data_IF_649434078042
#
_entry.id   IF_649434078042
#
_cell.length_a   1.000
_cell.length_b   1.000
_cell.length_c   1.000
_cell.angle_alpha   90.00
_cell.angle_beta   90.00
_cell.angle_gamma   90.00
#
_symmetry.space_group_name_H-M   'P 1'
#
loop_
_entity.id
_entity.type
_entity.pdbx_description
1 polymer ?
#
# COMPACT_ATOMS: atom_id res chain seq x y z
N UNK A 1 7.01 -29.13 20.15
CA UNK A 1 7.50 -29.54 18.87
C UNK A 1 6.64 -29.96 17.35
N UNK A 2 5.43 -29.24 17.74
CA UNK A 2 4.75 -29.31 16.53
C UNK A 2 4.69 -27.99 15.64
N UNK A 3 5.39 -26.81 16.16
CA UNK A 3 5.44 -25.35 14.87
C UNK A 3 6.12 -25.26 14.42
N UNK A 4 7.62 -26.11 14.03
CA UNK A 4 8.77 -26.23 13.33
C UNK A 4 8.59 -26.85 12.21
N UNK A 5 6.99 -27.76 11.90
CA UNK A 5 6.73 -28.47 10.83
C UNK A 5 6.12 -27.82 9.88
N UNK A 6 5.07 -26.60 10.24
CA UNK A 6 4.20 -25.45 9.28
C UNK A 6 5.32 -24.97 9.00
N UNK A 7 6.45 -24.33 9.19
CA UNK A 7 7.56 -23.49 8.81
C UNK A 7 8.03 -23.86 7.53
N UNK A 8 8.37 -25.23 7.55
CA UNK A 8 9.08 -25.61 6.16
C UNK A 8 8.29 -26.46 5.27
N UNK A 9 7.38 -26.15 5.25
CA UNK A 9 5.71 -25.77 3.76
C UNK A 9 5.50 -24.99 3.21
N UNK A 10 5.72 -24.04 4.07
CA UNK A 10 5.36 -22.26 3.58
C UNK A 10 6.93 -21.77 2.99
N UNK A 11 8.00 -22.36 3.32
CA UNK A 11 9.09 -21.98 2.84
C UNK A 11 9.19 -23.24 1.47
N UNK A 12 8.98 -24.10 1.16
CA UNK A 12 8.93 -25.15 -0.11
C UNK A 12 8.56 -24.06 -1.24
N UNK A 13 7.20 -23.42 -1.17
CA UNK A 13 6.67 -23.12 -2.47
C UNK A 13 7.24 -21.31 -2.96
N UNK A 14 7.92 -20.96 -1.47
CA UNK A 14 8.55 -19.60 -1.93
C UNK A 14 10.03 -19.02 -2.52
N UNK A 15 10.29 -20.65 -2.27
CA UNK A 15 12.33 -20.41 -2.51
C UNK A 15 12.05 -20.50 -3.84
N UNK A 16 11.47 -20.94 -5.13
CA UNK A 16 11.59 -20.61 -6.51
C UNK A 16 11.99 -19.43 -6.89
N UNK A 17 11.13 -18.27 -6.86
CA UNK A 17 11.72 -17.00 -7.20
C UNK A 17 12.53 -16.25 -6.38
N UNK A 18 12.96 -16.85 -5.12
CA UNK A 18 13.89 -16.31 -4.12
C UNK A 18 15.16 -17.11 -3.88
N UNK A 19 15.80 -17.71 -4.96
CA UNK A 19 16.64 -19.32 -4.57
C UNK A 19 18.08 -18.44 -3.72
N UNK A 20 17.89 -17.55 -3.55
CA UNK A 20 19.48 -17.14 -2.90
C UNK A 20 19.72 -16.41 -1.73
N UNK A 21 17.97 -16.30 -1.10
CA UNK A 21 18.24 -15.41 0.03
C UNK A 21 16.86 -15.99 1.22
N UNK A 22 16.85 -17.13 0.97
CA UNK A 22 15.84 -17.93 1.80
C UNK A 22 16.77 -17.94 2.82
N UNK A 23 16.21 -17.41 4.55
CA UNK A 23 17.01 -17.80 5.68
C UNK A 23 17.61 -18.97 5.82
N UNK A 24 18.72 -18.93 6.51
CA UNK A 24 19.47 -20.41 6.68
C UNK A 24 18.98 -20.89 7.93
N UNK A 25 19.15 -22.53 8.07
CA UNK A 25 17.95 -22.92 9.29
C UNK A 25 19.38 -22.02 10.55
N UNK A 26 18.17 -21.79 11.51
CA UNK A 26 19.04 -20.68 12.42
C UNK A 26 18.79 -19.08 12.13
N UNK A 27 18.59 -18.70 11.12
CA UNK A 27 18.39 -16.98 10.51
C UNK A 27 17.30 -16.40 10.99
N UNK A 28 17.11 -15.68 11.27
CA UNK A 28 15.32 -14.92 11.55
C UNK A 28 15.28 -14.72 10.42
N UNK A 29 14.01 -14.64 9.71
CA UNK A 29 13.43 -14.40 8.89
C UNK A 29 13.17 -12.70 8.09
N UNK A 30 13.75 -12.70 6.83
CA UNK A 30 14.08 -11.23 6.53
C UNK A 30 12.94 -10.48 5.42
N UNK A 31 12.66 -9.60 5.53
CA UNK A 31 11.98 -8.93 4.70
C UNK A 31 10.80 -8.62 5.24
N UNK A 32 9.47 -8.47 4.24
CA UNK A 32 8.33 -8.43 4.70
C UNK A 32 7.21 -9.29 5.20
N UNK A 33 7.67 -10.75 4.32
CA UNK A 33 6.90 -11.71 4.68
C UNK A 33 7.68 -12.36 5.57
N UNK A 34 8.96 -12.66 6.21
CA UNK A 34 9.60 -12.66 6.93
C UNK A 34 9.21 -11.72 8.76
N UNK A 35 9.11 -10.52 8.40
CA UNK A 35 8.39 -9.73 9.42
C UNK A 35 6.92 -10.27 9.69
N UNK A 36 6.06 -10.59 8.75
CA UNK A 36 4.97 -10.86 8.69
C UNK A 36 4.21 -12.37 9.38
N UNK A 37 5.35 -12.80 9.41
CA UNK A 37 5.60 -14.54 10.10
C UNK A 37 4.93 -14.31 11.40
N UNK A 38 5.09 -13.00 12.02
CA UNK A 38 3.86 -12.53 13.26
C UNK A 38 2.75 -13.04 13.41
N UNK A 39 1.80 -12.34 11.85
CA UNK A 39 0.59 -12.54 11.95
C UNK A 39 0.48 -13.67 10.78
N UNK A 40 0.17 -15.25 10.91
CA UNK A 40 0.45 -15.69 9.89
C UNK A 40 -0.56 -15.82 8.67
N UNK A 41 -1.41 -15.34 8.59
CA UNK A 41 -2.94 -14.77 7.69
C UNK A 41 -2.39 -13.99 6.38
N UNK A 42 -1.67 -13.02 7.63
CA UNK A 42 -0.70 -11.72 6.63
C UNK A 42 0.23 -12.11 5.98
N UNK A 43 1.07 -12.89 6.66
CA UNK A 43 2.02 -13.55 5.23
C UNK A 43 1.77 -14.05 4.63
N UNK A 44 0.88 -15.30 4.94
CA UNK A 44 0.41 -15.96 3.26
C UNK A 44 -0.60 -14.93 2.50
N UNK A 45 -1.69 -13.89 2.78
CA UNK A 45 -1.80 -12.75 2.20
C UNK A 45 -1.04 -12.36 1.33
N UNK A 46 0.37 -11.68 1.89
CA UNK A 46 1.34 -11.21 1.33
C UNK A 46 1.80 -11.74 0.05
N UNK A 47 2.81 -12.89 1.02
CA UNK A 47 3.17 -14.16 -0.32
C UNK A 47 2.32 -14.23 -1.52
N UNK A 48 0.86 -14.80 -1.29
CA UNK A 48 0.42 -15.19 -2.74
C UNK A 48 0.64 -13.73 -3.63
N UNK A 49 -0.11 -12.57 -2.71
CA UNK A 49 0.24 -11.03 -4.04
C UNK A 49 1.10 -11.19 -4.58
N UNK A 50 2.53 -11.33 -3.98
CA UNK A 50 3.80 -11.30 -4.02
C UNK A 50 4.40 -12.23 -5.70
N UNK A 51 3.58 -13.74 -5.44
CA UNK A 51 3.89 -14.51 -6.07
C UNK A 51 2.99 -14.24 -7.19
N UNK A 52 1.73 -14.23 -7.30
CA UNK A 52 1.03 -14.07 -8.20
C UNK A 52 1.87 -12.56 -9.26
N UNK A 53 2.21 -11.23 -8.87
CA UNK A 53 2.56 -10.24 -9.24
C UNK A 53 3.79 -10.43 -10.32
N UNK A 54 4.47 -11.20 -9.63
CA UNK A 54 5.77 -11.58 -10.08
C UNK A 54 6.35 -12.84 -10.58
N UNK A 55 5.19 -13.27 -10.46
CA UNK A 55 5.67 -15.10 -11.02
C UNK A 55 4.64 -15.60 -12.14
N UNK A 56 3.60 -14.92 -11.92
CA UNK A 56 2.12 -15.84 -12.80
C UNK A 56 1.40 -14.61 -13.61
N UNK A 57 1.40 -13.22 -13.02
CA UNK A 57 0.86 -12.50 -14.10
C UNK A 57 1.38 -11.95 -15.57
N UNK A 58 0.61 -11.56 -16.35
CA UNK A 58 1.28 -11.21 -17.76
C UNK A 58 2.34 -10.17 -17.69
N UNK A 59 2.33 -9.59 -16.74
CA UNK A 59 3.76 -8.57 -16.20
C UNK A 59 4.70 -9.10 -15.48
N UNK A 60 4.84 -9.87 -15.16
CA UNK A 60 5.98 -10.83 -14.85
C UNK A 60 7.14 -10.79 -15.28
N UNK A 61 8.53 -11.14 -14.99
CA UNK A 61 9.67 -10.94 -15.12
C UNK A 61 10.65 -8.53 -15.01
N UNK A 62 10.70 -8.45 -16.77
CA UNK A 62 11.21 -7.52 -16.67
C UNK A 62 10.13 -6.38 -16.15
N UNK A 63 8.90 -6.45 -16.21
CA UNK A 63 7.92 -4.85 -16.22
C UNK A 63 7.53 -5.08 -14.53
N UNK A 64 7.75 -6.42 -13.84
CA UNK A 64 7.65 -6.50 -12.73
C UNK A 64 8.50 -5.91 -11.50
N UNK A 65 9.83 -6.23 -12.25
CA UNK A 65 10.88 -5.99 -12.14
C UNK A 65 10.91 -4.13 -12.12
N UNK A 66 10.83 -3.82 -13.08
CA UNK A 66 10.95 -1.96 -13.52
C UNK A 66 9.13 -1.42 -12.25
N UNK A 67 8.62 -1.69 -12.41
CA UNK A 67 7.36 -1.00 -11.12
C UNK A 67 7.72 -1.36 -10.19
N UNK A 68 8.17 -2.12 -9.24
CA UNK A 68 8.52 -2.64 -8.30
C UNK A 68 10.07 -1.77 -7.65
N UNK A 69 10.86 -1.67 -8.37
CA UNK A 69 12.43 -0.16 -8.43
C UNK A 69 11.67 0.91 -8.11
N UNK A 70 10.54 1.52 -9.52
CA UNK A 70 9.75 2.62 -9.28
C UNK A 70 9.54 2.77 -7.45
N UNK A 71 8.51 2.04 -7.29
CA UNK A 71 7.84 2.23 -5.49
C UNK A 71 9.54 2.32 -5.22
N UNK A 72 10.43 1.08 -4.93
CA UNK A 72 11.29 1.47 -4.10
C UNK A 72 11.95 2.79 -3.87
N UNK A 73 12.05 3.42 -5.43
CA UNK A 73 12.59 4.42 -5.47
C UNK A 73 11.56 5.80 -4.65
N UNK A 74 10.75 5.89 -5.46
CA UNK A 74 9.75 6.70 -5.15
C UNK A 74 9.40 6.90 -3.42
N UNK A 75 9.32 5.99 -2.78
CA UNK A 75 8.77 6.01 -1.75
C UNK A 75 10.53 5.58 -0.51
N UNK A 76 11.91 5.64 -1.55
CA UNK A 76 12.96 6.00 -0.71
C UNK A 76 12.93 4.70 0.28
N UNK A 77 13.15 3.13 -0.23
CA UNK A 77 12.91 1.94 0.26
C UNK A 77 14.45 1.19 0.08
N UNK A 78 15.33 1.55 0.96
CA UNK A 78 16.27 1.37 0.63
C UNK A 78 16.46 -0.35 0.59
N UNK A 79 16.43 -0.68 1.56
CA UNK A 79 16.07 -2.14 1.98
C UNK A 79 15.62 -3.06 0.75
N UNK A 80 14.33 -2.02 0.34
CA UNK A 80 13.71 -3.22 -1.18
C UNK A 80 14.27 -3.04 -2.25
N UNK A 81 15.38 -1.62 -2.37
CA UNK A 81 15.65 -1.31 -3.43
C UNK A 81 17.12 -2.33 -3.44
N UNK A 82 17.77 -2.88 -2.70
CA UNK A 82 18.94 -3.77 -2.02
C UNK A 82 18.81 -5.18 -3.01
N UNK A 83 17.46 -5.31 -2.15
CA UNK A 83 17.45 -6.57 -2.83
C UNK A 83 16.69 -6.95 -4.42
N UNK A 84 15.79 -6.20 -4.75
CA UNK A 84 15.13 -6.07 -6.25
C UNK A 84 15.87 -5.44 -7.32
N UNK A 85 17.63 -4.97 -7.00
CA UNK A 85 18.12 -4.32 -8.34
C UNK A 85 18.79 -5.50 -8.81
N UNK A 86 20.07 -6.23 -8.23
CA UNK A 86 20.05 -7.53 -8.95
C UNK A 86 19.40 -8.26 -9.73
N UNK A 87 18.11 -8.75 -8.75
CA UNK A 87 16.99 -9.28 -9.28
C UNK A 87 16.56 -8.86 -10.77
N UNK A 88 16.02 -7.08 -10.62
CA UNK A 88 15.67 -6.49 -11.76
C UNK A 88 16.90 -6.74 -13.22
N UNK A 89 18.08 -6.72 -12.60
CA UNK A 89 18.95 -7.08 -14.13
C UNK A 89 19.08 -8.47 -14.54
N UNK A 90 18.98 -9.62 -13.64
CA UNK A 90 18.66 -10.64 -13.93
C UNK A 90 17.76 -11.16 -14.76
N UNK A 91 17.03 -10.49 -14.63
CA UNK A 91 15.13 -10.10 -15.44
C UNK A 91 15.08 -9.42 -16.76
N UNK A 92 16.61 -9.08 -17.02
CA UNK A 92 16.56 -8.32 -18.72
C UNK A 92 16.52 -6.92 -18.47
N UNK A 93 16.36 -6.31 -16.82
CA UNK A 93 16.34 -4.67 -17.39
C UNK A 93 17.01 -3.94 -17.87
N UNK A 94 17.53 -3.31 -18.39
CA UNK A 94 19.03 -2.71 -19.13
C UNK A 94 19.32 -1.69 -17.76
N UNK A 95 20.69 -1.84 -17.72
CA UNK A 95 20.82 -1.01 -16.60
C UNK A 95 20.74 0.73 -16.66
N UNK A 96 20.61 1.22 -17.93
CA UNK A 96 20.39 2.48 -18.08
C UNK A 96 18.66 2.78 -17.78
N UNK A 97 17.58 2.04 -17.57
CA UNK A 97 16.46 2.08 -17.66
C UNK A 97 17.00 1.90 -15.82
N UNK A 98 17.28 0.99 -15.13
CA UNK A 98 17.72 1.46 -13.95
C UNK A 98 18.82 2.20 -13.30
N UNK A 99 19.19 2.88 -14.01
CA UNK A 99 19.57 4.53 -13.48
C UNK A 99 18.55 5.55 -13.73
N UNK A 100 18.08 5.39 -14.74
CA UNK A 100 17.16 6.83 -14.66
C UNK A 100 15.97 6.56 -13.40
N UNK A 101 15.42 5.48 -12.92
CA UNK A 101 14.77 4.93 -12.10
C UNK A 101 15.30 5.58 -10.78
N UNK A 102 17.25 5.33 -10.49
CA UNK A 102 17.73 5.54 -9.35
C UNK A 102 17.85 6.82 -9.38
N UNK A 103 18.53 7.44 -10.22
CA UNK A 103 19.04 8.94 -10.12
C UNK A 103 17.98 10.05 -10.11
N UNK A 104 16.66 9.15 -10.85
CA UNK A 104 15.18 10.33 -10.59
C UNK A 104 15.64 11.41 -12.01
N UNK A 105 16.36 10.32 -13.12
CA UNK A 105 16.91 11.60 -14.24
C UNK A 105 15.21 11.40 -15.26
N UNK A 106 15.79 11.81 -16.26
CA UNK A 106 14.41 12.32 -17.45
C UNK A 106 14.66 10.95 -17.98
N UNK A 107 13.27 10.63 -18.90
CA UNK A 107 12.82 9.43 -19.63
C UNK A 107 13.14 9.30 -20.65
N UNK A 108 13.47 10.73 -21.41
CA UNK A 108 13.63 10.57 -22.64
C UNK A 108 14.94 9.75 -23.02
N UNK A 109 14.64 8.80 -24.28
CA UNK A 109 15.47 8.30 -24.64
C UNK A 109 15.44 6.88 -24.33
N UNK A 110 14.38 6.61 -23.23
CA UNK A 110 13.96 4.75 -22.65
C UNK A 110 12.74 4.75 -24.11
N UNK A 111 12.66 3.64 -23.86
CA UNK A 111 11.75 2.93 -24.75
C UNK A 111 9.91 3.89 -24.35
N UNK A 112 9.65 3.72 -25.19
CA UNK A 112 7.39 4.24 -25.24
C UNK A 112 6.91 3.67 -23.61
N UNK A 113 7.21 2.52 -23.58
CA UNK A 113 6.77 2.03 -22.83
C UNK A 113 7.71 1.96 -21.39
N UNK A 114 8.57 2.20 -21.08
CA UNK A 114 8.90 2.38 -19.97
C UNK A 114 9.07 3.45 -19.45
N UNK A 115 9.36 4.20 -20.11
CA UNK A 115 8.73 5.73 -19.86
C UNK A 115 7.47 5.79 -19.52
N UNK A 116 6.67 5.16 -20.33
CA UNK A 116 5.14 5.34 -19.40
C UNK A 116 4.99 5.16 -18.12
N UNK A 117 5.33 3.73 -18.12
CA UNK A 117 5.74 2.89 -16.55
C UNK A 117 6.08 4.20 -15.62
N UNK A 118 7.16 4.09 -15.85
CA UNK A 118 8.34 5.36 -14.81
C UNK A 118 7.17 6.16 -14.95
N UNK A 119 6.88 7.31 -15.05
CA UNK A 119 6.09 8.12 -14.81
C UNK A 119 4.41 8.02 -14.68
N UNK A 120 4.02 6.85 -15.28
CA UNK A 120 2.91 6.61 -14.35
C UNK A 120 3.18 6.52 -12.64
N UNK A 121 3.90 5.81 -12.24
CA UNK A 121 4.65 5.92 -10.95
C UNK A 121 5.14 7.01 -10.11
N UNK A 122 5.94 7.76 -10.87
CA UNK A 122 6.02 9.22 -10.12
C UNK A 122 4.51 9.71 -10.41
N UNK A 123 4.17 10.12 -11.09
CA UNK A 123 2.89 10.88 -11.00
C UNK A 123 1.76 10.28 -9.93
N UNK A 124 2.22 8.90 -9.80
CA UNK A 124 1.22 8.54 -8.79
C UNK A 124 1.32 9.02 -7.01
N UNK A 125 2.95 8.58 -6.87
CA UNK A 125 3.62 8.74 -5.87
C UNK A 125 3.59 10.23 -5.37
N UNK A 126 4.21 11.22 -6.46
CA UNK A 126 4.26 12.70 -6.03
C UNK A 126 3.47 13.36 -6.04
N UNK A 127 2.22 13.30 -7.00
CA UNK A 127 0.87 14.01 -7.02
C UNK A 127 0.03 13.38 -6.44
N UNK A 128 -0.31 12.28 -5.97
CA UNK A 128 -0.82 11.11 -5.50
C UNK A 128 -2.37 11.23 -6.66
N UNK A 129 -1.83 11.22 -7.89
CA UNK A 129 -2.77 11.44 -8.72
C UNK A 129 -2.13 11.27 -10.40
N UNK A 130 -3.03 10.15 -11.12
CA UNK A 130 -2.43 9.99 -12.29
C UNK A 130 -3.33 11.02 -13.48
N UNK A 131 -2.30 11.76 -14.15
CA UNK A 131 -2.86 12.52 -15.44
C UNK A 131 -3.80 10.93 -16.32
N UNK A 132 -5.30 11.66 -16.49
CA UNK A 132 -6.41 10.97 -17.49
C UNK A 132 -5.88 10.00 -18.49
N UNK A 133 -4.72 11.05 -19.25
CA UNK A 133 -3.79 10.83 -21.05
C UNK A 133 -3.30 9.42 -20.32
N UNK A 134 -2.42 9.80 -19.45
CA UNK A 134 -1.29 8.75 -18.70
C UNK A 134 -2.11 7.11 -18.48
N UNK A 135 -3.14 7.48 -17.74
CA UNK A 135 -3.82 6.44 -17.38
C UNK A 135 -4.87 5.61 -18.38
N UNK A 136 -5.04 6.39 -19.32
CA UNK A 136 -5.79 6.13 -20.40
C UNK A 136 -4.73 4.99 -21.03
N UNK A 137 -3.17 5.94 -21.68
CA UNK A 137 -2.32 5.05 -22.37
C UNK A 137 -1.57 4.04 -21.69
N UNK A 138 -1.61 3.81 -20.37
CA UNK A 138 -1.75 2.27 -19.40
C UNK A 138 -2.73 1.50 -19.62
N UNK A 139 -4.30 1.69 -19.94
CA UNK A 139 -4.98 0.93 -19.94
C UNK A 139 -5.01 0.39 -21.79
N UNK A 140 -4.55 1.19 -22.74
CA UNK A 140 -4.81 0.97 -24.15
C UNK A 140 -3.64 0.37 -24.27
N UNK A 141 -2.47 0.47 -23.38
CA UNK A 141 -1.15 -1.03 -23.75
C UNK A 141 -1.55 -2.12 -23.06
N UNK A 142 -2.06 -2.28 -22.14
CA UNK A 142 -1.89 -3.36 -21.00
C UNK A 142 -3.19 -4.13 -20.93
N UNK A 143 -4.52 -3.65 -21.30
CA UNK A 143 -5.44 -4.19 -20.91
C UNK A 143 -6.24 -3.10 -19.60
N UNK A 144 -7.41 -3.34 -18.93
CA UNK A 144 -8.29 -3.08 -18.17
C UNK A 144 -7.37 -3.95 -16.61
N UNK A 145 -7.21 -5.45 -17.18
CA UNK A 145 -6.60 -6.37 -16.08
C UNK A 145 -5.11 -5.88 -15.71
N UNK A 146 -4.32 -5.77 -17.03
CA UNK A 146 -2.78 -5.30 -17.10
C UNK A 146 -2.23 -4.24 -16.82
N UNK A 147 -3.50 -3.15 -16.47
CA UNK A 147 -3.14 -2.45 -16.19
C UNK A 147 -4.06 -2.01 -14.46
N UNK A 148 -4.49 -2.99 -13.83
CA UNK A 148 -4.82 -3.10 -12.21
C UNK A 148 -3.74 -3.78 -11.83
N UNK A 149 -3.19 -5.03 -12.46
CA UNK A 149 -1.91 -5.34 -11.87
C UNK A 149 -0.64 -4.90 -12.21
N UNK A 150 -0.12 -3.93 -12.87
CA UNK A 150 0.63 -2.39 -12.85
C UNK A 150 0.48 -1.74 -11.51
N UNK A 151 -0.34 -1.37 -11.22
CA UNK A 151 -1.40 -0.56 -10.57
C UNK A 151 -0.75 -1.26 -9.00
N UNK A 152 -1.39 -2.85 -8.77
CA UNK A 152 -0.58 -3.63 -7.63
C UNK A 152 0.75 -3.82 -7.50
N UNK A 153 1.79 -4.09 -8.73
CA UNK A 153 3.16 -3.87 -8.85
C UNK A 153 3.62 -2.88 -8.31
N UNK A 154 2.83 -1.60 -8.14
CA UNK A 154 3.28 -0.32 -7.64
C UNK A 154 2.89 0.13 -6.12
N UNK A 155 1.51 -0.57 -6.01
CA UNK A 155 1.30 -0.56 -4.82
C UNK A 155 1.85 -1.30 -3.34
N UNK A 156 1.61 -2.66 -3.57
CA UNK A 156 2.14 -3.91 -2.67
C UNK A 156 3.51 -3.63 -2.24
N UNK A 157 4.53 -3.21 -2.45
CA UNK A 157 5.81 -2.76 -2.01
C UNK A 157 5.41 -1.88 -1.28
N UNK A 158 4.90 -0.98 -1.06
CA UNK A 158 4.14 -0.05 -0.31
C UNK A 158 3.79 -0.93 1.31
N UNK A 159 3.34 -1.49 1.10
CA UNK A 159 3.05 -2.90 2.52
C UNK A 159 4.08 -3.39 2.98
N UNK A 160 5.16 -3.77 2.07
CA UNK A 160 5.97 -4.24 2.66
C UNK A 160 7.14 -3.53 3.16
N UNK A 161 7.82 -2.18 2.35
CA UNK A 161 7.93 -1.13 3.11
C UNK A 161 7.79 -0.35 4.74
N UNK A 162 6.35 -0.18 4.80
CA UNK A 162 5.94 -0.11 6.03
C UNK A 162 6.59 -1.13 6.96
N UNK A 163 6.13 -2.41 6.78
CA UNK A 163 6.75 -3.78 7.43
C UNK A 163 8.13 -3.49 7.90
N UNK A 164 9.41 -3.43 6.60
CA UNK A 164 10.49 -3.02 6.87
C UNK A 164 11.33 -1.74 7.61
N UNK A 165 9.83 -0.39 7.18
CA UNK A 165 10.72 0.88 8.29
C UNK A 165 9.94 0.58 9.91
N UNK A 166 9.14 -0.32 9.62
CA UNK A 166 8.26 -0.62 11.52
C UNK A 166 9.47 -1.66 12.35
N UNK A 167 10.28 -2.11 11.31
CA UNK A 167 11.38 -3.11 12.11
C UNK A 167 12.97 -2.45 12.09
N UNK A 168 13.24 -1.45 11.32
CA UNK A 168 14.16 -0.61 11.22
C UNK A 168 15.22 -1.53 9.99
N UNK A 169 14.47 -2.20 9.16
CA UNK A 169 15.10 -3.49 8.59
C UNK A 169 16.14 -2.48 7.37
N UNK A 170 17.36 -3.29 7.93
CA UNK A 170 18.56 -2.73 7.15
C UNK A 170 19.20 -3.46 5.63
N UNK A 171 19.21 -2.63 4.99
CA UNK A 171 19.68 -3.55 3.95
C UNK A 171 21.00 -4.46 3.80
N UNK A 172 21.49 -5.33 3.24
CA UNK A 172 22.28 -6.48 3.41
C UNK A 172 23.86 -6.29 3.57
N UNK A 173 24.49 -6.68 4.59
CA UNK A 173 26.09 -6.31 4.55
C UNK A 173 26.44 -5.91 3.40
N UNK A 174 27.49 -5.14 3.25
CA UNK A 174 28.23 -4.67 2.63
C UNK A 174 27.09 -3.55 1.30
N UNK A 175 25.94 -3.63 1.45
CA UNK A 175 25.26 -2.81 0.39
C UNK A 175 25.40 -0.98 1.18
N UNK A 176 25.69 -0.23 -0.34
CA UNK A 176 25.84 1.26 0.60
C UNK A 176 24.79 2.28 -0.37
N UNK A 177 24.67 3.03 0.98
CA UNK A 177 23.54 3.66 1.21
C UNK A 177 23.88 4.89 -0.19
N UNK A 178 24.93 4.88 -1.02
CA UNK A 178 25.25 5.75 -2.58
C UNK A 178 24.43 4.83 -3.42
N UNK A 179 24.20 3.87 -3.43
CA UNK A 179 23.10 2.89 -4.33
C UNK A 179 21.52 3.89 -4.30
N UNK A 180 21.33 3.90 -3.38
CA UNK A 180 20.37 4.96 -3.42
C UNK A 180 20.18 6.13 -2.69
N UNK A 181 20.43 7.24 -3.31
CA UNK A 181 20.72 8.36 -2.76
C UNK A 181 19.48 9.36 -2.34
N UNK A 182 19.22 9.51 -1.25
CA UNK A 182 17.97 10.83 -1.34
C UNK A 182 18.24 11.31 -2.05
N UNK A 183 16.66 11.70 -2.68
CA UNK A 183 16.26 12.75 -3.49
C UNK A 183 15.68 13.89 -3.08
N UNK A 184 15.73 15.21 -2.92
CA UNK A 184 14.43 16.35 -2.36
C UNK A 184 13.57 16.04 -2.89
N UNK A 185 12.35 15.87 -2.41
CA UNK A 185 10.62 15.60 -2.87
C UNK A 185 10.58 14.50 -3.53
N UNK A 186 11.46 13.33 -3.51
CA UNK A 186 11.11 11.71 -3.23
C UNK A 186 10.81 11.11 -2.28
N UNK A 187 10.05 10.38 -2.00
CA UNK A 187 9.46 9.64 -0.24
C UNK A 187 7.76 9.88 -0.38
N UNK A 188 7.37 9.52 0.78
CA UNK A 188 5.98 10.06 1.12
C UNK A 188 5.83 11.18 1.22
N UNK A 189 4.95 11.81 0.36
CA UNK A 189 4.11 13.94 0.83
C UNK A 189 3.37 13.90 1.67
N UNK A 190 3.81 13.86 2.86
CA UNK A 190 2.91 13.65 4.15
C UNK A 190 2.48 15.30 4.32
N UNK A 191 2.59 16.53 3.38
CA UNK A 191 2.46 17.56 4.08
C UNK A 191 3.62 18.66 5.31
N UNK A 192 3.05 19.62 5.72
CA UNK A 192 3.91 19.88 6.70
C UNK A 192 2.87 19.74 8.00
N UNK A 193 2.99 19.09 9.07
CA UNK A 193 1.81 18.20 10.14
C UNK A 193 1.70 19.96 11.28
N UNK A 194 0.44 20.23 11.21
CA UNK A 194 -0.15 21.00 11.87
C UNK A 194 -0.64 22.63 11.00
N UNK A 195 -0.01 22.82 9.90
CA UNK A 195 -0.44 23.86 9.02
C UNK A 195 -1.43 23.34 8.04
N UNK A 196 -2.03 23.98 8.10
CA UNK A 196 -3.67 23.64 6.91
C UNK A 196 -4.14 24.53 5.80
N UNK A 197 -4.06 24.23 4.68
CA UNK A 197 -4.99 25.14 3.99
C UNK A 197 -5.89 25.16 3.30
N UNK A 198 -7.05 25.67 2.90
CA UNK A 198 -8.09 25.43 2.43
C UNK A 198 -7.89 24.32 0.85
N UNK A 199 -8.89 23.50 1.38
CA UNK A 199 -8.95 22.50 0.14
C UNK A 199 -9.68 23.66 -1.24
N UNK A 200 -8.93 23.60 -2.56
CA UNK A 200 -9.34 24.18 -3.63
C UNK A 200 -11.06 23.57 -3.52
N UNK A 201 -12.03 24.53 -4.59
CA UNK A 201 -12.84 23.82 -5.26
C UNK A 201 -13.45 22.91 -5.82
N UNK A 202 -13.84 21.89 -5.30
CA UNK A 202 -14.46 20.67 -5.93
C UNK A 202 -14.58 20.57 -7.58
N UNK A 203 -13.93 20.35 -8.07
CA UNK A 203 -14.01 20.52 -9.66
C UNK A 203 -15.36 19.39 -10.05
N UNK A 204 -15.69 19.33 -11.32
CA UNK A 204 -16.97 18.48 -11.34
C UNK A 204 -16.02 17.05 -12.07
N UNK A 205 -16.45 16.16 -11.86
CA UNK A 205 -16.47 14.71 -11.88
C UNK A 205 -15.63 14.42 -13.38
N UNK A 206 -14.32 14.12 -13.53
CA UNK A 206 -13.93 13.90 -14.87
C UNK A 206 -14.06 13.03 -16.12
N UNK A 207 -13.97 12.66 -17.23
CA UNK A 207 -15.16 12.42 -17.94
C UNK A 207 -14.48 10.81 -18.18
N UNK A 208 -12.92 10.62 -17.34
CA UNK A 208 -12.66 9.07 -17.16
C UNK A 208 -13.15 8.30 -15.97
N UNK A 209 -13.84 9.31 -15.11
CA UNK A 209 -14.26 8.79 -13.88
C UNK A 209 -15.72 8.82 -14.27
N UNK A 210 -16.12 6.96 -13.44
CA UNK A 210 -17.22 6.47 -13.85
C UNK A 210 -18.47 6.88 -12.64
N UNK A 211 -20.00 6.98 -12.53
CA UNK A 211 -20.67 7.62 -11.91
C UNK A 211 -21.13 6.50 -11.08
N UNK A 212 -21.08 5.70 -11.30
CA UNK A 212 -21.49 4.27 -10.38
C UNK A 212 -20.80 3.85 -9.23
N UNK A 213 -19.15 3.64 -9.55
CA UNK A 213 -18.30 3.50 -8.87
C UNK A 213 -17.68 4.33 -8.32
N UNK A 214 -17.27 6.25 -8.83
CA UNK A 214 -16.52 7.04 -8.37
C UNK A 214 -15.38 6.89 -8.45
N UNK A 215 -14.47 6.11 -9.27
CA UNK A 215 -13.32 5.50 -9.74
C UNK A 215 -13.57 5.73 -11.42
N UNK A 216 -12.26 5.55 -12.29
CA UNK A 216 -11.78 4.79 -13.65
C UNK A 216 -12.26 3.85 -14.63
N UNK A 217 -12.88 2.76 -13.42
CA UNK A 217 -13.27 1.51 -13.81
C UNK A 217 -14.61 1.71 -13.57
N UNK A 218 -15.97 1.53 -14.58
CA UNK A 218 -17.41 0.81 -13.73
C UNK A 218 -17.21 -0.38 -12.72
N UNK A 219 -18.68 -0.23 -12.21
CA UNK A 219 -18.66 -1.61 -11.24
C UNK A 219 -18.91 -2.80 -12.32
N UNK A 220 -18.16 -3.53 -11.97
CA UNK A 220 -18.35 -4.89 -12.95
C UNK A 220 -19.57 -5.48 -12.30
N UNK A 221 -20.15 -5.57 -13.45
CA UNK A 221 -21.76 -6.56 -13.53
C UNK A 221 -21.63 -8.43 -13.17
N UNK A 222 -21.84 -8.73 -11.99
CA UNK A 222 -21.77 -10.17 -12.21
C UNK A 222 -21.94 -10.79 -13.50
N UNK A 223 -23.06 -10.86 -14.18
CA UNK A 223 -23.25 -11.32 -15.48
C UNK A 223 -22.35 -11.27 -16.47
N UNK A 224 -20.92 -10.42 -16.53
CA UNK A 224 -20.43 -10.58 -17.46
C UNK A 224 -18.83 -10.83 -17.16
N UNK A 225 -18.83 -11.67 -15.72
CA UNK A 225 -17.66 -12.18 -15.20
C UNK A 225 -17.62 -13.42 -15.67
N UNK A 226 -16.57 -13.89 -16.29
CA UNK A 226 -16.07 -15.62 -16.53
C UNK A 226 -17.08 -16.02 -15.42
N UNK A 227 -16.62 -17.70 -15.04
CA UNK A 227 -17.17 -18.64 -13.96
C UNK A 227 -16.28 -18.42 -12.69
N UNK A 228 -14.87 -18.48 -13.33
CA UNK A 228 -14.30 -18.29 -11.36
C UNK A 228 -14.47 -16.80 -10.90
N UNK A 229 -14.27 -16.40 -11.75
CA UNK A 229 -14.34 -14.84 -10.92
C UNK A 229 -16.19 -14.31 -10.63
N UNK A 230 -17.66 -15.29 -10.87
CA UNK A 230 -18.45 -15.41 -10.35
C UNK A 230 -18.53 -16.01 -9.36
N UNK A 231 -18.02 -17.04 -9.07
CA UNK A 231 -17.81 -18.29 -8.18
C UNK A 231 -17.11 -17.21 -7.00
N UNK A 232 -16.41 -16.75 -7.06
CA UNK A 232 -15.73 -15.76 -6.22
C UNK A 232 -16.35 -14.57 -6.14
N UNK A 233 -17.00 -13.57 -7.04
CA UNK A 233 -18.16 -13.10 -6.69
C UNK A 233 -19.12 -13.85 -5.50
N UNK A 234 -19.52 -14.61 -6.01
CA UNK A 234 -21.01 -15.23 -5.26
C UNK A 234 -20.59 -15.15 -3.67
N UNK A 235 -19.36 -15.59 -3.49
CA UNK A 235 -18.53 -16.12 -2.16
C UNK A 235 -17.82 -14.89 -1.00
N UNK A 236 -17.42 -14.13 -1.87
CA UNK A 236 -17.37 -12.66 -1.26
C UNK A 236 -18.39 -11.16 -1.25
N UNK A 237 -19.17 -11.52 -2.08
CA UNK A 237 -19.99 -9.70 -2.23
C UNK A 237 -20.87 -10.79 -2.09
N UNK A 238 -21.70 -12.06 -2.51
CA UNK A 238 -23.20 -12.59 -2.44
C UNK A 238 -23.73 -12.23 -3.88
N UNK A 239 -24.33 -13.48 -3.97
CA UNK A 239 -24.85 -14.50 -5.15
C UNK A 239 -26.32 -12.83 -5.19
N UNK A 240 -26.26 -12.69 -4.25
CA UNK A 240 -27.54 -11.43 -4.96
C UNK A 240 -27.89 -10.35 -4.93
N UNK A 241 -26.09 -9.87 -5.22
CA UNK A 241 -25.84 -8.81 -5.64
C UNK A 241 -25.60 -8.37 -7.17
N UNK A 242 -25.75 -7.48 -8.22
CA UNK A 242 -25.99 -7.41 -9.16
C UNK A 242 -24.34 -6.91 -10.29
N UNK A 243 -23.92 -6.27 -9.25
CA UNK A 243 -22.03 -5.78 -9.44
C UNK A 243 -21.39 -5.92 -8.02
N UNK A 244 -20.40 -5.63 -8.43
CA UNK A 244 -19.13 -5.57 -7.51
C UNK A 244 -19.83 -3.89 -6.46
N UNK A 245 -19.03 -4.31 -5.03
CA UNK A 245 -19.47 -3.16 -4.09
C UNK A 245 -18.43 -2.29 -4.98
N UNK A 246 -18.48 -0.98 -4.62
CA UNK A 246 -17.46 0.33 -3.99
C UNK A 246 -16.51 -0.07 -3.65
N UNK A 247 -15.39 0.77 -3.74
CA UNK A 247 -14.24 0.51 -3.07
C UNK A 247 -13.42 -0.72 -3.13
N UNK A 248 -12.41 -1.16 -1.99
CA UNK A 248 -11.12 -1.83 -2.61
C UNK A 248 -11.55 -3.36 -2.99
N UNK A 249 -12.75 -3.47 -2.39
CA UNK A 249 -13.12 -5.28 -2.59
C UNK A 249 -13.68 -5.15 -3.92
N UNK A 250 -14.36 -4.31 -4.61
CA UNK A 250 -14.80 -4.50 -6.33
C UNK A 250 -13.78 -3.84 -6.95
N UNK A 251 -12.77 -2.86 -6.65
CA UNK A 251 -11.62 -2.61 -7.19
C UNK A 251 -10.89 -4.31 -7.58
N UNK A 252 -10.51 -4.55 -6.44
CA UNK A 252 -9.93 -6.50 -7.09
C UNK A 252 -10.20 -7.51 -7.94
N UNK A 253 -11.82 -6.88 -8.05
CA UNK A 253 -12.42 -8.02 -9.26
C UNK A 253 -12.02 -7.73 -10.73
N UNK A 254 -10.85 -6.57 -10.61
CA UNK A 254 -10.15 -5.92 -12.03
C UNK A 254 -9.25 -7.59 -12.35
N UNK A 255 -8.49 -7.69 -11.42
CA UNK A 255 -8.04 -8.76 -11.52
C UNK A 255 -8.47 -10.24 -10.21
N UNK A 256 -9.27 -11.05 -10.69
CA UNK A 256 -9.43 -12.39 -9.59
C UNK A 256 -8.37 -13.05 -8.72
N UNK A 257 -7.13 -12.69 -8.95
CA UNK A 257 -5.96 -13.31 -8.61
C UNK A 257 -5.76 -12.89 -7.55
N UNK A 258 -6.09 -11.41 -7.47
CA UNK A 258 -5.49 -10.44 -6.04
C UNK A 258 -6.87 -10.15 -5.05
N UNK A 259 -8.57 -11.09 -5.28
CA UNK A 259 -9.22 -10.72 -4.84
C UNK A 259 -9.16 -11.63 -3.34
N UNK A 260 -8.73 -12.59 -3.44
CA UNK A 260 -8.81 -13.78 -2.09
C UNK A 260 -7.65 -12.65 -1.07
N UNK A 261 -6.33 -12.79 -1.90
CA UNK A 261 -5.38 -11.97 -0.70
C UNK A 261 -5.19 -10.90 -0.23
N UNK A 262 -5.89 -10.11 -0.81
CA UNK A 262 -6.37 -8.98 -0.16
C UNK A 262 -7.11 -8.79 0.81
N UNK A 263 -8.32 -9.68 0.10
CA UNK A 263 -9.71 -9.95 1.21
C UNK A 263 -9.13 -10.37 2.67
N UNK A 264 -8.36 -11.17 2.60
CA UNK A 264 -7.42 -12.20 3.56
C UNK A 264 -6.56 -11.33 4.48
N UNK A 265 -5.70 -10.38 4.03
CA UNK A 265 -5.26 -9.36 4.63
C UNK A 265 -5.79 -8.64 5.57
N UNK A 266 -6.83 -8.04 4.77
CA UNK A 266 -7.86 -7.35 5.65
C UNK A 266 -8.81 -7.77 6.56
N UNK A 267 -9.27 -9.08 6.74
CA UNK A 267 -9.78 -9.56 7.35
C UNK A 267 -9.31 -10.25 8.51
N UNK A 268 -7.82 -10.47 8.11
CA UNK A 268 -6.98 -10.63 9.27
C UNK A 268 -6.62 -10.01 10.55
N UNK A 269 -6.47 -8.73 9.47
CA UNK A 269 -5.79 -7.53 10.18
C UNK A 269 -6.62 -6.93 11.18
N UNK A 270 -7.97 -6.23 10.20
CA UNK A 270 -9.20 -5.59 10.63
C UNK A 270 -9.97 -6.06 12.07
N UNK A 271 -10.27 -7.27 11.35
CA UNK A 271 -11.24 -7.81 11.70
C UNK A 271 -11.20 -9.28 13.28
N UNK A 272 -10.14 -9.64 12.74
CA UNK A 272 -9.57 -10.97 13.31
C UNK A 272 -8.21 -10.62 13.96
N UNK A 273 -7.80 -9.48 13.68
CA UNK A 273 -6.45 -8.89 14.30
C UNK A 273 -6.68 -8.66 16.32
N UNK A 274 -5.56 -9.15 16.67
CA UNK A 274 -5.33 -8.90 17.76
C UNK A 274 -5.51 -7.50 18.89
N UNK A 275 -5.28 -6.22 17.76
CA UNK A 275 -5.45 -4.95 18.19
C UNK A 275 -6.91 -4.66 18.70
N UNK A 276 -7.76 -5.41 18.15
CA UNK A 276 -9.23 -4.99 18.55
C UNK A 276 -10.16 -4.40 16.99
N UNK A 277 -11.44 -3.92 16.78
CA UNK A 277 -11.78 -3.30 15.90
C UNK A 277 -11.57 -1.93 15.84
N UNK A 278 -11.97 -1.32 17.34
CA UNK A 278 -11.68 0.20 17.95
C UNK A 278 -10.39 0.47 17.57
N UNK A 279 -8.85 -0.12 17.90
CA UNK A 279 -7.90 0.45 17.85
C UNK A 279 -7.26 0.39 15.94
N UNK A 280 -7.59 -0.74 15.48
CA UNK A 280 -7.36 -1.02 13.99
C UNK A 280 -7.75 0.47 13.63
N UNK A 281 -9.60 0.80 13.47
CA UNK A 281 -10.02 2.02 12.79
C UNK A 281 -9.18 3.25 13.20
N UNK A 282 -8.79 3.11 14.44
CA UNK A 282 -7.80 4.38 14.77
C UNK A 282 -6.34 4.66 14.09
N UNK A 283 -5.91 3.21 13.85
CA UNK A 283 -4.57 3.14 12.85
C UNK A 283 -5.12 3.29 11.49
N UNK A 284 -5.40 2.69 11.25
CA UNK A 284 -6.36 3.18 9.96
C UNK A 284 -6.58 4.82 9.44
N UNK A 285 -7.71 5.19 10.34
CA UNK A 285 -7.68 6.83 10.56
C UNK A 285 -6.53 7.64 10.31
N UNK A 286 -5.64 6.91 11.16
CA UNK A 286 -4.10 7.96 11.50
C UNK A 286 -3.70 8.03 10.21
N UNK A 287 -3.23 6.28 9.65
CA UNK A 287 -2.25 6.42 8.37
C UNK A 287 -3.18 7.38 7.53
N UNK A 288 -4.81 7.09 7.11
CA UNK A 288 -5.60 8.43 6.02
C UNK A 288 -5.16 9.36 6.66
N UNK A 289 -4.83 10.24 8.02
CA UNK A 289 -4.35 11.64 8.28
C UNK A 289 -3.00 11.72 7.75
N UNK A 290 -2.22 10.42 7.85
CA UNK A 290 -0.82 10.85 7.11
C UNK A 290 -0.29 11.06 5.65
N UNK A 291 -1.35 10.33 5.06
CA UNK A 291 -1.76 10.01 3.64
C UNK A 291 -2.22 11.56 3.48
N UNK A 292 -2.80 12.14 4.21
CA UNK A 292 -3.42 13.96 3.40
C UNK A 292 -4.87 13.15 2.99
N UNK A 293 -5.45 11.58 2.99
CA UNK A 293 -6.70 10.88 2.47
C UNK A 293 -8.20 11.40 2.61
N UNK A 294 -8.68 12.56 2.05
CA UNK A 294 -10.09 12.70 2.58
C UNK A 294 -11.13 11.30 2.75
N UNK A 295 -10.68 10.15 1.84
CA UNK A 295 -11.81 9.18 1.65
C UNK A 295 -11.30 8.33 2.27
N UNK A 296 -10.30 8.08 2.70
CA UNK A 296 -9.82 7.42 4.24
C UNK A 296 -10.07 7.60 5.68
N UNK A 297 -10.17 9.15 5.72
CA UNK A 297 -10.44 10.04 6.80
C UNK A 297 -12.01 9.80 7.17
N UNK A 298 -12.40 10.26 5.97
CA UNK A 298 -14.37 10.26 6.11
C UNK A 298 -15.00 8.90 6.46
N UNK A 299 -14.14 7.54 5.94
CA UNK A 299 -14.71 6.40 6.18
C UNK A 299 -14.34 5.63 7.86
N UNK A 300 -12.97 5.78 7.71
CA UNK A 300 -12.64 5.18 8.99
C UNK A 300 -12.50 5.64 9.98
N UNK A 301 -12.50 7.41 9.92
CA UNK A 301 -12.86 8.44 11.26
C UNK A 301 -14.08 7.78 11.96
N UNK A 302 -14.90 7.74 11.24
CA UNK A 302 -16.78 7.47 11.06
C UNK A 302 -16.72 5.99 11.93
N UNK A 303 -15.57 5.10 11.35
CA UNK A 303 -16.05 3.65 11.88
C UNK A 303 -15.29 3.73 13.27
N UNK A 304 -14.14 4.57 13.52
CA UNK A 304 -13.59 4.13 14.49
C UNK A 304 -13.99 5.22 15.73
N UNK A 305 -14.90 6.01 15.44
CA UNK A 305 -15.86 6.75 16.27
C UNK A 305 -17.28 5.49 16.28
N UNK A 306 -17.70 4.93 15.63
CA UNK A 306 -18.74 4.04 15.72
C UNK A 306 -18.60 2.77 16.61
N UNK A 307 -16.68 2.79 16.97
CA UNK A 307 -16.37 1.37 17.34
C UNK A 307 -15.96 1.90 19.13
N UNK A 308 -16.18 2.80 19.44
CA UNK A 308 -16.07 3.92 20.70
C UNK A 308 -14.67 4.60 20.48
N UNK A 309 -13.69 5.02 19.59
CA UNK A 309 -13.19 5.94 19.63
C UNK A 309 -13.01 7.03 20.33
N UNK A 310 -13.01 7.44 21.36
CA UNK A 310 -13.09 8.64 22.12
C UNK A 310 -12.37 10.05 21.12
N UNK A 311 -13.32 10.99 21.23
CA UNK A 311 -13.26 12.66 20.40
C UNK A 311 -11.70 13.47 20.58
N UNK A 312 -11.10 12.82 21.57
CA UNK A 312 -9.65 13.41 21.43
C UNK A 312 -8.79 13.01 21.13
N UNK A 313 -8.73 11.66 20.64
CA UNK A 313 -8.21 10.44 20.00
C UNK A 313 -8.38 10.87 18.12
N UNK A 314 -9.55 11.25 18.14
CA UNK A 314 -10.12 11.70 16.36
C UNK A 314 -9.29 13.03 16.06
N UNK A 315 -9.48 13.63 17.42
CA UNK A 315 -9.08 15.47 17.21
C UNK A 315 -7.44 15.40 17.08
N UNK A 316 -7.02 15.00 17.68
CA UNK A 316 -5.17 14.49 17.85
C UNK A 316 -5.03 13.96 16.17
N UNK A 317 -5.68 13.23 16.07
CA UNK A 317 -5.38 12.75 14.56
C UNK A 317 -5.89 13.89 13.44
N UNK A 318 -6.89 14.01 13.17
CA UNK A 318 -7.33 14.87 12.69
C UNK A 318 -7.04 16.60 12.25
N UNK A 319 -6.10 16.77 13.21
CA UNK A 319 -5.14 18.41 13.65
C UNK A 319 -4.26 18.31 13.65
N UNK A 320 -3.61 17.19 13.88
CA UNK A 320 -2.10 16.47 14.23
C UNK A 320 -1.47 17.32 15.55
N UNK A 321 -2.74 17.18 16.54
CA UNK A 321 -2.73 17.37 17.91
C UNK A 321 -1.59 16.58 18.85
N UNK A 322 -1.12 17.39 20.03
CA UNK A 322 -0.07 15.78 20.28
C UNK A 322 -0.97 14.68 21.39
N UNK A 323 -0.33 13.59 21.18
CA UNK A 323 -0.59 12.52 21.75
C UNK A 323 -0.53 12.10 23.47
N UNK A 324 0.22 13.05 23.69
CA UNK A 324 0.38 13.21 25.05
C UNK A 324 -0.92 13.10 26.46
N UNK A 325 -1.85 13.71 26.03
CA UNK A 325 -3.09 13.52 26.58
C UNK A 325 -4.26 12.15 26.55
N UNK A 326 -3.74 11.69 25.65
CA UNK A 326 -4.96 10.24 25.29
C UNK A 326 -4.48 9.14 25.94
N UNK A 327 -4.97 8.21 25.91
CA UNK A 327 -4.78 6.82 26.41
C UNK A 327 -3.94 6.22 25.84
N UNK A 328 -3.11 5.86 26.37
CA UNK A 328 -1.32 4.81 26.43
C UNK A 328 -1.50 4.41 24.90
N UNK A 329 -2.81 3.35 25.03
CA UNK A 329 -2.43 2.59 24.03
C UNK A 329 -2.83 2.93 22.18
N UNK A 330 -3.97 4.27 23.19
CA UNK A 330 -4.10 5.22 21.36
C UNK A 330 -3.41 5.91 20.98
N UNK A 331 -2.28 6.80 22.01
CA UNK A 331 -0.95 7.44 22.15
C UNK A 331 0.38 6.57 21.38
N UNK A 332 0.44 5.59 21.70
CA UNK A 332 1.49 4.53 21.23
C UNK A 332 0.77 4.03 19.38
N UNK A 333 -0.45 4.01 19.36
CA UNK A 333 -0.38 3.57 18.30
C UNK A 333 -0.48 4.72 17.03
N UNK A 334 -1.05 5.74 17.53
CA UNK A 334 -0.72 7.24 16.63
C UNK A 334 0.04 7.57 16.27
N UNK A 335 1.44 7.33 17.42
CA UNK A 335 2.39 7.80 17.41
C UNK A 335 3.76 6.86 16.56
N UNK A 336 3.30 5.50 16.98
CA UNK A 336 3.50 4.53 15.65
C UNK A 336 3.76 4.87 14.50
N UNK A 337 2.15 5.16 14.01
CA UNK A 337 1.56 5.63 12.74
C UNK A 337 2.55 6.51 11.90
N UNK A 338 2.77 7.64 13.09
CA UNK A 338 3.00 9.12 12.32
C UNK A 338 4.53 8.38 12.28
N UNK A 339 5.14 7.84 12.76
CA UNK A 339 6.88 7.60 13.24
C UNK A 339 6.80 7.20 11.73
N UNK A 340 6.42 6.14 11.16
CA UNK A 340 6.43 5.55 9.87
C UNK A 340 6.49 6.65 8.78
N UNK A 341 6.21 7.22 8.53
CA UNK A 341 5.51 8.43 7.21
C UNK A 341 6.38 9.73 7.54
N UNK A 342 6.37 9.90 8.58
CA UNK A 342 7.59 11.44 8.99
C UNK A 342 8.41 10.99 8.89
N UNK A 343 9.23 9.94 10.33
CA UNK A 343 10.50 9.30 10.17
C UNK A 343 11.29 8.53 9.20
N UNK A 344 9.93 8.09 8.47
CA UNK A 344 10.90 6.56 7.76
C UNK A 344 10.77 5.43 8.53
N UNK A 345 11.03 5.14 9.49
CA UNK A 345 11.04 4.24 10.59
C UNK A 345 10.35 4.30 12.06
N UNK A 346 10.50 3.63 13.38
CA UNK A 346 9.71 3.49 14.43
C UNK A 346 10.76 4.04 15.19
N UNK A 347 10.89 4.68 15.86
CA UNK A 347 12.21 4.84 17.53
C UNK A 347 11.99 3.47 18.05
N UNK A 348 13.56 3.07 18.75
CA UNK A 348 13.13 1.98 19.25
C UNK A 348 12.69 2.28 20.81
N UNK A 349 12.39 3.01 21.02
CA UNK A 349 11.71 3.48 22.61
C UNK A 349 10.21 3.36 22.14
N UNK A 350 9.82 3.81 20.76
CA UNK A 350 8.41 3.61 20.44
C UNK A 350 7.80 1.78 20.23
N UNK A 351 9.14 1.52 19.59
CA UNK A 351 8.70 -0.02 19.24
C UNK A 351 8.79 -0.92 20.37
N UNK A 352 9.50 -0.77 21.41
CA UNK A 352 9.81 -1.32 22.49
C UNK A 352 8.32 -1.47 23.58
N UNK A 353 7.76 0.20 23.56
CA UNK A 353 6.43 0.45 24.47
C UNK A 353 5.19 -0.17 23.43
N UNK A 354 5.62 -0.08 21.94
CA UNK A 354 4.03 -1.23 21.24
C UNK A 354 4.16 -2.47 21.71
N UNK A 355 5.31 -3.41 21.65
CA UNK A 355 5.52 -4.70 22.11
C UNK A 355 5.17 -5.11 23.47
N UNK A 356 5.61 -4.43 24.27
CA UNK A 356 4.75 -4.31 25.75
C UNK A 356 3.28 -4.45 25.78
N UNK A 357 2.62 -3.19 24.73
CA UNK A 357 1.20 -3.27 25.19
C UNK A 357 0.56 -4.46 24.38
N UNK A 358 0.90 -4.79 23.10
CA UNK A 358 0.21 -5.17 22.16
C UNK A 358 0.97 -6.60 21.64
N UNK A 359 2.19 -7.01 22.52
CA UNK A 359 2.50 -8.72 21.68
C UNK A 359 3.56 -8.10 20.59
N UNK A 360 4.72 -8.77 20.39
CA UNK A 360 5.22 -8.83 19.05
C UNK A 360 3.77 -9.26 17.74
N UNK A 361 3.01 -10.13 17.93
CA UNK A 361 1.83 -9.97 16.99
C UNK A 361 1.07 -8.90 17.04
N UNK A 362 0.36 -8.31 17.94
CA UNK A 362 -0.44 -7.06 18.31
C UNK A 362 0.70 -5.86 17.18
N UNK A 363 2.28 -5.45 17.68
CA UNK A 363 3.02 -4.51 17.03
C UNK A 363 3.23 -5.21 14.74
N UNK A 364 3.53 -6.08 15.04
CA UNK A 364 3.65 -6.61 13.35
C UNK A 364 1.83 -6.06 12.64
N UNK A 365 1.00 -6.45 13.51
CA UNK A 365 -0.70 -6.00 12.90
C UNK A 365 -0.65 -4.98 12.53
N UNK A 366 -0.49 -3.93 14.13
CA UNK A 366 -0.36 -2.77 13.57
C UNK A 366 0.55 -2.36 12.70
N UNK A 367 2.11 -2.61 11.91
CA UNK A 367 2.54 -1.90 10.99
C UNK A 367 1.83 -2.67 9.63
N UNK A 368 1.32 -3.74 9.89
CA UNK A 368 1.00 -4.39 8.69
C UNK A 368 -0.25 -3.57 7.78
N UNK A 369 -0.94 -3.54 9.47
CA UNK A 369 -2.55 -2.17 9.01
C UNK A 369 -2.11 -1.42 8.16
N UNK A 370 -1.34 -0.44 8.89
CA UNK A 370 -0.29 0.92 8.33
C UNK A 370 -0.26 0.95 6.89
N UNK A 371 0.50 -0.41 6.65
CA UNK A 371 0.80 -1.01 5.06
C UNK A 371 -0.41 -1.31 4.06
N UNK A 372 -1.39 -1.84 4.48
CA UNK A 372 -2.17 -2.43 3.46
C UNK A 372 -3.13 -1.20 3.52
N UNK A 373 -3.33 0.09 4.54
CA UNK A 373 -4.54 1.27 4.00
C UNK A 373 -3.42 2.00 3.24
N UNK A 374 -1.71 1.59 3.16
CA UNK A 374 -1.13 2.47 2.40
C UNK A 374 -0.91 2.20 0.90
N UNK A 375 -1.01 0.64 0.63
CA UNK A 375 -1.60 0.26 -0.81
C UNK A 375 -2.86 0.21 -0.90
N UNK A 376 -3.77 0.39 -0.19
CA UNK A 376 -5.18 0.26 -0.46
C UNK A 376 -5.15 1.94 -1.17
N UNK A 377 -4.71 2.98 -0.46
CA UNK A 377 -4.66 4.41 -0.53
C UNK A 377 -3.54 4.52 -1.97
N UNK A 378 -2.90 4.28 -2.46
CA UNK A 378 -2.11 3.95 -3.52
C UNK A 378 -3.25 3.54 -4.84
N UNK A 379 -4.03 2.57 -4.77
CA UNK A 379 -4.70 2.01 -5.73
C UNK A 379 -5.88 3.03 -5.75
N UNK A 380 -6.54 3.58 -4.45
CA UNK A 380 -7.59 4.90 -4.72
C UNK A 380 -6.39 5.79 -5.59
N UNK A 381 -5.87 6.28 -5.39
CA UNK A 381 -4.88 7.47 -6.29
C UNK A 381 -4.71 7.11 -7.90
N UNK A 382 -4.56 5.95 -7.93
CA UNK A 382 -4.09 5.49 -9.49
C UNK A 382 -5.45 5.24 -9.96
N UNK A 383 -6.45 5.10 -9.41
CA UNK A 383 -7.59 4.14 -10.37
C UNK A 383 -8.53 6.07 -10.29
N UNK A 384 -8.11 7.12 -9.73
CA UNK A 384 -8.94 8.38 -9.74
C UNK A 384 -10.04 7.98 -8.53
N UNK A 385 -10.09 7.80 -7.37
CA UNK A 385 -11.15 7.42 -6.64
C UNK A 385 -11.32 8.74 -5.60
N UNK A 386 -13.15 8.81 -6.15
CA UNK A 386 -13.35 10.34 -5.83
C UNK A 386 -14.71 9.84 -4.27
N UNK A 387 -14.16 10.83 -3.85
CA UNK A 387 -15.68 10.93 -2.67
C UNK A 387 -17.10 11.54 -3.52
N UNK A 388 -18.37 10.49 -2.88
CA UNK A 388 -19.40 10.82 -3.69
C UNK A 388 -19.95 12.38 -2.70
N UNK A 389 -20.99 13.15 -3.63
CA UNK A 389 -21.62 14.40 -3.56
C UNK A 389 -22.10 14.32 -2.09
N UNK A 390 -22.65 12.88 -1.41
CA UNK A 390 -22.91 13.15 -0.62
C UNK A 390 -21.73 12.97 0.93
N UNK A 391 -20.77 12.61 0.86
CA UNK A 391 -19.61 12.53 1.58
C UNK A 391 -18.84 13.88 1.72
N UNK A 392 -18.75 14.81 3.00
CA UNK A 392 -18.09 15.77 3.34
C UNK A 392 -16.48 15.65 3.25
N UNK A 393 -16.15 16.48 2.70
CA UNK A 393 -14.36 16.52 2.85
C UNK A 393 -14.08 16.99 4.45
N UNK A 394 -14.57 16.40 5.46
CA UNK A 394 -13.70 17.07 6.93
C UNK A 394 -12.38 16.74 7.28
N UNK A 395 -11.00 16.42 6.70
CA UNK A 395 -10.08 16.24 7.31
C UNK A 395 -9.29 17.46 6.75
N UNK A 396 -9.21 18.58 7.61
CA UNK A 396 -7.87 19.80 7.20
C UNK A 396 -6.59 19.46 6.34
N UNK A 397 -6.50 19.73 5.26
CA UNK A 397 -5.73 19.80 4.35
C UNK A 397 -4.06 20.20 4.65
N UNK A 398 -3.27 19.22 5.03
CA UNK A 398 -1.90 19.77 5.06
C UNK A 398 -1.04 20.30 3.95
N UNK A 399 -0.59 21.87 4.76
CA UNK A 399 0.30 22.88 3.64
C UNK A 399 1.12 21.90 3.15
N UNK A 400 1.44 21.93 1.41
CA UNK A 400 2.59 21.31 1.35
C UNK A 400 2.02 19.83 0.52
N UNK A 401 1.34 19.41 1.44
CA UNK A 401 0.83 18.14 0.69
C UNK A 401 0.06 18.47 -0.76
N UNK A 402 0.22 16.92 -1.61
CA UNK A 402 -0.33 17.00 -2.87
C UNK A 402 -1.69 16.84 -2.54
N UNK A 403 -2.56 17.39 -3.01
CA UNK A 403 -4.00 17.63 -3.59
C UNK A 403 -4.82 15.86 -4.30
N UNK A 404 -4.87 15.27 -3.45
CA UNK A 404 -5.35 13.18 -4.03
C UNK A 404 -6.19 13.62 -4.61
N UNK A 405 -6.48 12.36 -5.57
CA UNK A 405 -7.18 11.94 -6.76
C UNK A 405 -8.52 12.45 -5.81
N UNK A 406 -8.97 11.93 -5.17
CA UNK A 406 -10.53 12.06 -3.95
C UNK A 406 -11.11 13.45 -4.07
N UNK A 407 -10.30 14.57 -5.02
CA UNK A 407 -10.20 16.11 -4.41
C UNK A 407 -9.95 16.75 -6.17
N UNK A 408 -9.59 15.65 -6.73
CA UNK A 408 -9.43 16.61 -8.40
C UNK A 408 -10.01 16.14 -9.19
#
# INVERSE_FOLDING_TARGET
>A
MRILAVVALVGAGIGAAWGQNAPRPGESPQGAVGIALYSPATAAGLGRIERYLLTESALRGRLAALLTLVTAREMNLAYQWSVREEAARASGLEAAVVEVIRSNGPVEGLSRADALLIDFGRQLFRNRHVQSATFAALVDRLGRQGAFDAIMLLAYPTMAGVLERAVDQQPPQGWSAARLPRIAGVGTPTGRPGEFVALPERPPLPGDVHADSYYRFPLLARRDLDARSRELFDRVVGPDRETTPRGPVGMTFLSAELVEPVQDINTALRTNGVLGTRLAEIVIAATGREMNSQYQWTVHGAAAAAAGAGQSVLDAIRNDGPVTALDERDAVAVGFTRQIFREERVRPETFARAVELFGNRGTVEMAALIGDYLMVTTVYNALGMRLRPDQAATLPHRAGAPVGAEWR
#
